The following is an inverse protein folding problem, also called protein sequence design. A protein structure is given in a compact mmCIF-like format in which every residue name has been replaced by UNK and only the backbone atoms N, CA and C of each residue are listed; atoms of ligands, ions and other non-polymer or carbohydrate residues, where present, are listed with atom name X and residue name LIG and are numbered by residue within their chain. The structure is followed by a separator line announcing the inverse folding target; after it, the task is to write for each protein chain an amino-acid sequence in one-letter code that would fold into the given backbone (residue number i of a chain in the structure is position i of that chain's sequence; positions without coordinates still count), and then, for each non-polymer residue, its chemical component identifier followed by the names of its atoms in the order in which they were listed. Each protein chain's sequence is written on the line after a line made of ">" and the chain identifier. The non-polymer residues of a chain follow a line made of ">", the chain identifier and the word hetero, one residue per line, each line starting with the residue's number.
data_IF_642175392868
#
_entry.id   IF_642175392868
#
_cell.length_a   1.000
_cell.length_b   1.000
_cell.length_c   1.000
_cell.angle_alpha   90.00
_cell.angle_beta   90.00
_cell.angle_gamma   90.00
#
_symmetry.space_group_name_H-M   'P 1'
#
loop_
_entity.id
_entity.type
_entity.pdbx_description
1 polymer ?
#
# COMPACT_ATOMS: atom_id res chain seq x y z
N UNK A 1 -4.29 11.25 -6.34
CA UNK A 1 -4.88 9.58 -6.72
C UNK A 1 -5.63 9.59 -5.16
N UNK A 2 -6.80 8.84 -5.18
CA UNK A 2 -7.57 8.58 -4.05
C UNK A 2 -6.98 7.68 -3.11
N UNK A 3 -7.10 7.89 -1.77
CA UNK A 3 -6.34 6.89 -0.82
C UNK A 3 -6.80 4.94 -1.24
N UNK A 4 -8.25 5.49 -1.52
CA UNK A 4 -8.66 3.63 -1.69
C UNK A 4 -8.52 3.10 -3.17
N UNK A 5 -8.25 3.65 -4.06
CA UNK A 5 -7.21 3.71 -5.44
C UNK A 5 -5.90 3.35 -5.02
N UNK A 6 -5.14 3.87 -4.24
CA UNK A 6 -4.29 3.85 -3.69
C UNK A 6 -3.94 2.36 -3.57
N UNK A 7 -4.52 2.14 -2.17
CA UNK A 7 -5.26 1.23 -1.41
C UNK A 7 -5.44 -0.21 -2.34
N UNK A 8 -5.87 -0.34 -3.22
CA UNK A 8 -6.32 -1.26 -4.29
C UNK A 8 -5.15 -1.63 -5.18
N UNK A 9 -4.46 -0.52 -5.45
CA UNK A 9 -3.23 -1.15 -6.25
C UNK A 9 -2.29 -1.57 -5.60
N UNK A 10 -1.90 -1.46 -4.43
CA UNK A 10 -0.97 -1.87 -3.47
C UNK A 10 -1.48 -3.72 -2.80
N UNK A 11 -2.89 -3.56 -2.91
CA UNK A 11 -3.27 -5.01 -2.78
C UNK A 11 -3.24 -6.15 -3.74
N UNK A 12 -3.08 -4.94 -4.92
CA UNK A 12 -2.65 -5.91 -6.30
C UNK A 12 -1.44 -6.83 -6.29
N UNK A 13 -0.85 -5.68 -5.79
CA UNK A 13 0.77 -5.97 -6.22
C UNK A 13 1.11 -6.90 -5.20
N UNK A 14 0.79 -6.83 -3.93
CA UNK A 14 1.37 -7.69 -2.70
C UNK A 14 0.57 -9.36 -3.52
N UNK A 15 -0.81 -9.24 -3.73
CA UNK A 15 -1.28 -10.59 -4.41
C UNK A 15 -0.75 -11.10 -5.42
N UNK A 16 0.19 -10.48 -6.17
CA UNK A 16 0.70 -10.90 -6.92
C UNK A 16 2.24 -11.22 -6.68
N UNK A 17 3.00 -10.14 -6.12
CA UNK A 17 4.47 -10.71 -5.70
C UNK A 17 4.22 -10.93 -4.44
N UNK A 18 3.84 -11.57 -3.30
CA UNK A 18 3.59 -11.46 -1.98
C UNK A 18 4.53 -10.79 -1.44
N UNK A 19 4.57 -9.83 -1.78
CA UNK A 19 5.04 -8.36 -0.33
C UNK A 19 5.10 -7.30 -0.87
N UNK A 20 5.50 -6.51 -0.44
CA UNK A 20 5.52 -5.08 -1.32
C UNK A 20 6.60 -4.20 0.20
N UNK A 21 7.84 -3.60 -0.46
CA UNK A 21 8.20 -2.81 0.62
C UNK A 21 7.35 -1.62 0.64
N UNK A 22 7.58 -0.72 2.39
CA UNK A 22 7.20 0.31 2.57
C UNK A 22 7.39 1.80 1.41
N UNK A 23 9.00 1.23 1.36
CA UNK A 23 10.20 2.01 0.60
C UNK A 23 9.29 2.33 -1.09
N UNK A 24 8.85 1.20 -1.02
CA UNK A 24 8.31 0.87 -2.88
C UNK A 24 7.34 1.80 -2.92
N UNK A 25 6.20 1.99 -1.96
CA UNK A 25 5.18 2.50 -1.98
C UNK A 25 5.27 4.29 -1.38
N UNK A 26 6.34 4.49 -0.72
CA UNK A 26 6.54 6.12 -0.58
C UNK A 26 6.80 6.54 -2.31
N UNK A 27 7.78 5.79 -2.96
CA UNK A 27 8.70 6.22 -4.12
C UNK A 27 7.51 6.17 -5.32
N UNK A 28 6.38 5.11 -5.63
CA UNK A 28 5.99 4.73 -6.33
C UNK A 28 4.79 5.90 -6.20
N UNK A 29 4.14 6.04 -5.24
CA UNK A 29 3.04 7.14 -4.94
C UNK A 29 3.39 8.20 -4.26
N UNK A 30 4.76 8.36 -4.22
CA UNK A 30 5.03 10.14 -3.58
C UNK A 30 4.36 10.26 -2.27
N UNK A 31 4.00 9.23 -1.66
CA UNK A 31 3.34 9.65 -0.08
C UNK A 31 4.66 9.99 0.68
N UNK A 32 3.87 10.29 2.02
CA UNK A 32 4.65 10.16 3.09
C UNK A 32 5.05 8.45 4.20
N UNK A 33 6.26 8.26 4.25
CA UNK A 33 6.20 6.97 5.01
C UNK A 33 4.98 6.46 6.04
N UNK A 34 4.76 7.22 6.70
CA UNK A 34 3.52 7.60 8.02
C UNK A 34 2.14 7.16 6.57
N UNK A 35 1.82 7.77 5.67
CA UNK A 35 0.97 7.57 4.78
C UNK A 35 0.78 5.91 4.57
N UNK A 36 2.12 5.62 3.60
CA UNK A 36 2.62 4.38 3.03
C UNK A 36 1.83 3.41 4.61
N UNK A 37 2.81 3.75 5.88
CA UNK A 37 2.74 2.64 6.78
C UNK A 37 0.86 2.85 7.06
N UNK A 38 -0.05 3.25 7.13
CA UNK A 38 -0.98 3.78 7.54
C UNK A 38 -2.03 2.72 6.04
N UNK A 39 -1.75 2.52 5.02
CA UNK A 39 -2.34 2.02 4.03
C UNK A 39 -2.04 0.79 4.20
N UNK A 40 -1.16 0.07 4.58
CA UNK A 40 -0.60 -1.33 4.68
C UNK A 40 -0.99 -1.83 6.04
N UNK A 41 -1.39 -0.86 7.08
CA UNK A 41 -2.38 -1.14 8.32
C UNK A 41 -3.84 -1.27 7.81
N UNK A 42 -4.31 -0.56 6.85
CA UNK A 42 -5.97 -0.78 6.42
C UNK A 42 -6.00 -2.02 5.46
N UNK A 43 -5.06 -2.12 4.69
CA UNK A 43 -5.24 -3.62 3.96
C UNK A 43 -5.01 -4.97 5.00
N UNK A 44 -3.91 -5.01 6.20
CA UNK A 44 -4.07 -5.87 6.75
C UNK A 44 -5.10 -6.06 7.55
N UNK A 45 -5.98 -4.48 8.18
CA UNK A 45 -6.87 -4.97 8.99
C UNK A 45 -8.13 -5.63 7.71
N UNK A 46 -8.12 -5.20 6.50
CA UNK A 46 -8.94 -6.10 5.60
C UNK A 46 -8.57 -7.59 5.40
N UNK A 47 -7.67 -8.16 5.95
CA UNK A 47 -7.55 -9.77 5.94
C UNK A 47 -6.07 -9.97 4.99
N UNK A 48 -5.48 -9.43 4.52
CA UNK A 48 -4.02 -9.10 3.83
C UNK A 48 -2.90 -10.16 4.68
#
# INVERSE_FOLDING_TARGET
>A
MLAKERQDEIFSIIKQKKAIKMSDVVKKYQVSHETARRDLEVLQEQGL
#
